data_IF_317250973696
#
_entry.id   IF_317250973696
#
_cell.length_a   1.000
_cell.length_b   1.000
_cell.length_c   1.000
_cell.angle_alpha   90.00
_cell.angle_beta   90.00
_cell.angle_gamma   90.00
#
_symmetry.space_group_name_H-M   'P 1'
#
loop_
_entity.id
_entity.type
_entity.pdbx_description
1 polymer ?
#
# COMPACT_ATOMS: atom_id res chain seq x y z
N UNK A 1 10.10 -19.30 9.39
CA UNK A 1 8.64 -19.42 8.32
C UNK A 1 8.31 -17.77 8.20
N UNK A 2 7.78 -17.33 9.62
CA UNK A 2 7.31 -15.93 9.09
C UNK A 2 7.82 -15.11 8.78
N UNK A 3 8.75 -14.66 9.57
CA UNK A 3 9.81 -13.63 9.02
C UNK A 3 10.03 -13.84 7.80
N UNK A 4 10.93 -14.83 7.39
CA UNK A 4 11.09 -15.35 5.96
C UNK A 4 9.85 -14.93 4.54
N UNK A 5 8.63 -15.17 5.29
CA UNK A 5 7.29 -14.49 4.38
C UNK A 5 7.41 -13.19 4.66
N UNK A 6 7.49 -12.58 5.86
CA UNK A 6 7.60 -10.82 5.94
C UNK A 6 8.54 -10.26 5.25
N UNK A 7 9.74 -11.03 5.15
CA UNK A 7 10.86 -10.36 4.51
C UNK A 7 10.97 -10.75 2.95
N UNK A 8 10.14 -11.71 2.36
CA UNK A 8 10.12 -11.80 0.95
C UNK A 8 8.48 -10.56 0.40
N UNK A 9 7.90 -10.68 1.28
CA UNK A 9 6.40 -9.50 1.42
C UNK A 9 7.40 -8.28 1.56
N UNK A 10 8.41 -7.89 2.22
CA UNK A 10 8.71 -6.56 1.90
C UNK A 10 10.06 -5.99 0.98
N UNK A 11 10.27 -7.47 0.26
CA UNK A 11 11.45 -7.25 -0.63
C UNK A 11 10.82 -6.97 -2.08
N UNK A 12 9.31 -6.93 -2.06
CA UNK A 12 8.69 -6.76 -3.30
C UNK A 12 8.33 -5.15 -3.15
N UNK A 13 8.43 -4.30 -2.37
CA UNK A 13 7.96 -3.49 -1.66
C UNK A 13 9.49 -2.38 -2.45
N UNK A 14 10.05 -3.17 -3.20
CA UNK A 14 11.25 -1.94 -4.19
C UNK A 14 10.62 -1.07 -5.18
N UNK A 15 11.45 -0.04 -5.29
CA UNK A 15 10.44 1.33 -6.03
C UNK A 15 11.08 0.99 -7.60
N UNK A 16 10.23 0.85 -8.12
CA UNK A 16 10.71 0.74 -9.87
C UNK A 16 11.10 1.63 -10.91
N UNK A 17 11.63 1.63 -11.97
CA UNK A 17 12.12 2.99 -12.35
C UNK A 17 10.49 3.67 -13.04
N UNK A 18 9.52 3.32 -13.39
CA UNK A 18 8.21 3.00 -13.78
C UNK A 18 7.72 4.44 -12.80
N UNK A 19 7.60 4.85 -11.30
CA UNK A 19 7.22 5.29 -11.02
C UNK A 19 7.39 6.33 -10.39
N UNK A 20 6.52 7.31 -10.05
CA UNK A 20 6.56 9.12 -9.38
C UNK A 20 6.57 8.77 -8.19
N UNK A 21 7.59 10.32 -7.57
CA UNK A 21 8.05 10.01 -6.16
C UNK A 21 7.00 10.10 -5.20
N UNK A 22 5.85 10.42 -5.47
CA UNK A 22 4.57 9.87 -4.69
C UNK A 22 4.29 8.94 -4.39
N UNK A 23 4.32 8.10 -6.32
CA UNK A 23 3.64 6.83 -6.04
C UNK A 23 4.44 6.22 -4.83
N UNK A 24 6.11 5.91 -4.96
CA UNK A 24 6.72 5.67 -4.25
C UNK A 24 6.51 5.93 -2.68
N UNK A 25 5.76 7.36 -2.59
CA UNK A 25 5.92 7.55 -1.05
C UNK A 25 4.83 6.93 -0.88
N UNK A 26 3.62 6.49 -1.23
CA UNK A 26 2.44 5.95 -0.42
C UNK A 26 2.43 4.34 -0.78
N UNK A 27 2.96 3.79 -1.74
CA UNK A 27 3.01 2.24 -2.34
C UNK A 27 4.50 1.64 -1.50
N UNK A 28 5.40 2.53 -1.24
CA UNK A 28 6.84 1.90 -0.45
C UNK A 28 6.68 2.36 1.11
N UNK A 29 7.10 3.44 1.30
CA UNK A 29 7.23 4.18 2.51
C UNK A 29 6.12 4.10 3.40
N UNK A 30 4.65 4.51 3.08
CA UNK A 30 4.01 4.36 3.71
C UNK A 30 3.01 3.36 4.24
N UNK A 31 3.01 1.95 3.06
CA UNK A 31 2.92 0.94 3.64
C UNK A 31 3.94 -0.07 4.38
N UNK A 32 4.83 0.32 4.09
CA UNK A 32 6.19 -0.32 5.13
C UNK A 32 5.82 0.21 7.04
N UNK A 33 5.60 1.30 6.55
CA UNK A 33 5.67 2.23 7.53
C UNK A 33 4.23 1.79 8.78
N UNK A 34 3.28 2.02 7.84
CA UNK A 34 1.97 1.08 8.14
C UNK A 34 2.26 -0.42 8.64
N UNK A 35 2.85 -1.28 7.99
CA UNK A 35 2.86 -2.83 8.18
C UNK A 35 3.75 -2.99 9.16
N UNK A 36 4.83 -1.91 9.70
CA UNK A 36 5.60 -2.06 11.25
C UNK A 36 4.99 -1.66 11.71
N UNK A 37 4.13 -0.78 11.86
CA UNK A 37 3.04 -0.02 12.79
C UNK A 37 2.30 -1.56 13.36
N UNK A 38 1.33 -2.09 12.32
CA UNK A 38 0.41 -3.32 12.56
C UNK A 38 1.10 -4.15 13.19
N UNK A 39 2.64 -4.57 12.53
CA UNK A 39 2.94 -5.78 13.30
C UNK A 39 3.48 -5.53 15.31
N UNK A 40 3.74 -4.30 15.32
CA UNK A 40 4.23 -3.68 17.08
C UNK A 40 2.86 -3.60 17.76
N UNK A 41 1.67 -3.44 17.36
CA UNK A 41 0.62 -3.46 18.20
C UNK A 41 -0.38 -4.87 17.66
N UNK A 42 0.03 -5.50 16.96
CA UNK A 42 -0.43 -7.05 17.02
C UNK A 42 0.68 -7.64 17.83
N UNK A 43 1.61 -7.36 17.64
CA UNK A 43 2.75 -8.13 18.86
C UNK A 43 2.18 -7.72 20.52
N UNK A 44 2.13 -6.25 21.06
CA UNK A 44 1.20 -6.28 22.09
C UNK A 44 0.16 -6.71 22.28
N UNK A 45 -0.72 -6.51 21.37
CA UNK A 45 -2.25 -7.20 21.39
C UNK A 45 -2.63 -8.79 21.55
N UNK A 46 -1.21 -9.41 21.14
CA UNK A 46 -1.90 -11.00 21.07
C UNK A 46 -0.50 -12.07 21.87
N UNK A 47 0.47 -11.33 21.93
CA UNK A 47 1.49 -11.90 22.30
C UNK A 47 2.01 -11.52 23.86
N UNK A 48 1.60 -10.32 24.19
CA UNK A 48 1.82 -9.44 25.75
C UNK A 48 0.27 -9.22 26.29
N UNK A 49 0.38 -9.17 27.25
CA UNK A 49 -0.81 -8.26 27.87
C UNK A 49 -1.64 -6.81 27.38
N UNK A 50 -2.57 -7.15 26.39
CA UNK A 50 -3.14 -5.98 25.63
C UNK A 50 -3.83 -4.90 27.09
N UNK A 51 -3.95 -5.33 27.83
CA UNK A 51 -4.46 -3.87 29.68
C UNK A 51 -3.99 -5.14 30.53
N UNK A 52 -3.75 -4.50 31.67
CA UNK A 52 -3.48 -4.16 32.64
C UNK A 52 -4.71 -3.97 34.07
N UNK A 53 -5.11 -5.59 34.67
CA UNK A 53 -6.40 -4.51 35.76
C UNK A 53 -6.23 -4.45 37.18
N UNK A 54 -6.49 -3.51 37.64
CA UNK A 54 -6.71 -3.30 38.97
C UNK A 54 -7.81 -4.35 40.16
N UNK A 55 -6.89 -5.37 40.36
CA UNK A 55 -7.90 -6.51 40.87
C UNK A 55 -7.42 -6.59 42.33
N UNK A 56 -8.50 -7.32 43.38
CA UNK A 56 -8.14 -7.09 44.84
C UNK A 56 -6.95 -8.33 44.75
N UNK A 57 -6.30 -7.72 46.07
CA UNK A 57 -5.11 -8.67 46.63
C UNK A 57 -4.85 -10.29 46.55
N UNK A 58 -6.14 -10.36 47.04
CA UNK A 58 -6.73 -12.02 47.11
C UNK A 58 -6.51 -12.52 45.72
N UNK A 59 -6.66 -12.36 44.37
CA UNK A 59 -6.62 -12.66 43.40
C UNK A 59 -5.20 -13.97 43.15
N UNK A 60 -5.12 -14.27 42.50
CA UNK A 60 -3.87 -15.35 42.49
C UNK A 60 -3.72 -15.14 41.50
N UNK A 61 -2.54 -14.84 40.56
CA UNK A 61 -1.93 -14.39 39.27
C UNK A 61 -2.89 -15.25 38.11
N UNK A 62 -3.55 -16.57 38.11
CA UNK A 62 -4.27 -16.99 36.92
C UNK A 62 -5.64 -16.49 36.75
N UNK A 63 -6.05 -15.95 37.95
CA UNK A 63 -7.27 -15.06 38.25
C UNK A 63 -6.83 -13.68 37.60
N UNK A 64 -6.10 -12.89 37.76
CA UNK A 64 -5.54 -11.60 36.83
C UNK A 64 -5.66 -11.81 35.68
N UNK A 65 -4.93 -12.95 35.45
CA UNK A 65 -4.59 -13.02 33.55
C UNK A 65 -5.92 -13.33 33.32
N UNK A 66 -6.90 -14.21 34.10
CA UNK A 66 -8.52 -14.43 33.56
C UNK A 66 -8.90 -13.03 33.34
N UNK A 67 -9.28 -11.84 34.24
CA UNK A 67 -9.86 -11.10 33.96
C UNK A 67 -9.46 -10.07 33.35
N UNK A 68 -8.28 -9.88 33.13
CA UNK A 68 -7.52 -9.29 31.81
C UNK A 68 -8.08 -9.30 30.39
N UNK A 69 -8.14 -10.75 30.31
CA UNK A 69 -8.78 -11.51 29.17
C UNK A 69 -10.20 -10.95 28.63
N UNK A 70 -11.06 -11.43 29.82
CA UNK A 70 -11.92 -10.81 30.30
C UNK A 70 -12.37 -9.17 29.88
N UNK A 71 -12.18 -8.52 30.45
CA UNK A 71 -12.33 -7.29 30.23
C UNK A 71 -12.21 -7.05 28.98
N UNK A 72 -10.78 -7.60 28.37
CA UNK A 72 -10.40 -7.23 26.90
C UNK A 72 -11.72 -7.77 25.91
N UNK A 73 -11.89 -8.49 25.88
CA UNK A 73 -13.02 -9.70 24.92
C UNK A 73 -14.36 -8.42 25.20
N UNK A 74 -14.70 -8.58 26.38
CA UNK A 74 -16.45 -7.92 26.52
C UNK A 74 -16.39 -6.44 26.29
N UNK A 75 -15.05 -6.01 25.97
CA UNK A 75 -15.28 -4.85 26.05
C UNK A 75 -14.64 -3.14 27.22
N UNK A 76 -14.27 -2.70 27.58
CA UNK A 76 -14.19 -1.58 28.61
C UNK A 76 -15.34 0.25 27.89
N UNK A 77 -15.32 0.66 29.27
CA UNK A 77 -16.20 1.79 28.89
C UNK A 77 -15.35 3.12 29.81
N UNK A 78 -15.53 4.45 29.34
CA UNK A 78 -14.66 5.16 29.91
C UNK A 78 -15.68 5.74 30.94
N UNK A 79 -15.32 6.44 31.98
CA UNK A 79 -16.15 7.46 32.74
C UNK A 79 -14.66 8.10 33.74
N UNK A 80 -15.47 9.70 33.61
CA UNK A 80 -14.30 10.59 34.32
C UNK A 80 -14.02 10.34 35.63
N UNK A 81 -13.30 10.82 36.52
CA UNK A 81 -13.26 10.34 37.65
C UNK A 81 -13.95 11.13 38.85
N UNK A 82 -14.84 11.96 38.37
CA UNK A 82 -15.46 12.80 38.88
C UNK A 82 -17.19 12.82 38.90
N UNK A 83 -17.58 11.88 37.89
CA UNK A 83 -18.63 11.33 37.20
C UNK A 83 -19.07 10.31 38.07
N UNK A 84 -20.54 10.14 38.30
CA UNK A 84 -20.98 8.33 39.02
C UNK A 84 -20.67 7.52 38.07
N UNK A 85 -20.79 5.96 38.45
CA UNK A 85 -20.38 5.03 37.79
C UNK A 85 -22.17 5.30 37.00
N UNK A 86 -22.21 4.84 35.71
CA UNK A 86 -23.95 4.52 34.88
C UNK A 86 -24.35 3.69 35.57
N UNK A 87 -25.79 3.47 36.36
CA UNK A 87 -26.03 2.50 36.80
C UNK A 87 -26.81 1.51 35.47
N UNK A 88 -27.14 2.33 34.43
CA UNK A 88 -27.89 1.88 33.16
C UNK A 88 -27.29 0.85 32.18
N UNK A 89 -27.51 -0.41 31.86
CA UNK A 89 -26.75 -1.17 31.02
C UNK A 89 -26.60 -0.55 29.34
N UNK A 90 -27.56 0.39 29.17
CA UNK A 90 -27.69 1.36 27.80
C UNK A 90 -26.72 2.13 27.75
N UNK A 91 -26.32 3.50 29.01
CA UNK A 91 -25.36 4.51 29.08
C UNK A 91 -23.97 3.63 29.11
N UNK A 92 -23.22 2.63 29.46
CA UNK A 92 -22.15 1.92 29.80
C UNK A 92 -22.49 1.52 28.53
N UNK A 93 -23.07 0.78 27.27
CA UNK A 93 -23.41 0.34 26.14
C UNK A 93 -22.54 1.58 25.14
N UNK A 94 -23.35 2.89 25.46
CA UNK A 94 -23.05 3.71 24.55
C UNK A 94 -21.68 4.56 24.50
N UNK A 95 -21.15 4.43 25.78
CA UNK A 95 -19.30 4.46 26.28
C UNK A 95 -18.93 3.40 25.93
N UNK A 96 -18.87 2.08 25.69
CA UNK A 96 -18.02 1.00 25.13
C UNK A 96 -16.53 1.59 24.38
N UNK A 97 -15.68 1.84 24.64
CA UNK A 97 -14.63 1.35 23.60
C UNK A 97 -14.04 0.24 22.65
N UNK A 98 -14.55 -0.09 21.88
CA UNK A 98 -14.40 -1.49 20.88
C UNK A 98 -13.33 -1.56 19.99
N UNK A 99 -12.69 -0.05 19.49
CA UNK A 99 -11.60 -0.19 18.72
C UNK A 99 -9.98 -0.55 18.75
N UNK A 100 -9.89 -0.89 20.10
CA UNK A 100 -8.86 -1.65 20.37
C UNK A 100 -8.24 -3.07 19.68
N UNK A 101 -9.68 -4.13 19.49
CA UNK A 101 -9.72 -5.13 18.96
C UNK A 101 -9.24 -5.28 17.49
N UNK A 102 -9.85 -4.00 16.88
CA UNK A 102 -9.50 -3.82 15.63
C UNK A 102 -8.50 -3.27 14.73
N UNK A 103 -8.15 -2.12 15.80
CA UNK A 103 -6.77 -1.92 15.06
C UNK A 103 -5.73 -2.58 14.32
N UNK A 104 -5.32 -3.64 14.73
CA UNK A 104 -4.33 -4.13 13.88
C UNK A 104 -4.81 -5.28 12.62
N UNK A 105 -6.02 -4.97 12.76
CA UNK A 105 -6.81 -5.48 11.20
C UNK A 105 -7.02 -4.26 10.16
N UNK A 106 -7.57 -3.66 10.72
CA UNK A 106 -7.94 -2.18 9.90
C UNK A 106 -6.33 -1.67 9.59
N UNK A 107 -5.41 -1.23 10.48
CA UNK A 107 -3.89 -1.35 9.68
C UNK A 107 -3.55 -2.27 8.81
N UNK A 108 -3.65 -3.83 8.68
CA UNK A 108 -3.11 -4.60 7.71
C UNK A 108 -4.23 -4.33 6.56
N UNK A 109 -5.77 -3.77 6.91
CA UNK A 109 -6.26 -3.12 5.49
C UNK A 109 -5.56 -2.11 4.77
N UNK A 110 -5.40 -1.12 5.80
CA UNK A 110 -4.77 -0.10 5.32
C UNK A 110 -3.32 0.05 4.18
N UNK A 111 -2.28 -1.21 4.75
CA UNK A 111 -1.17 -1.29 4.25
C UNK A 111 -1.68 -1.98 2.96
N UNK A 112 -2.90 -2.85 2.77
CA UNK A 112 -3.34 -3.56 1.63
C UNK A 112 -3.60 -2.65 0.75
N UNK A 113 -4.39 -1.60 1.14
CA UNK A 113 -5.27 -0.46 0.32
C UNK A 113 -4.17 0.51 -0.32
N UNK A 114 -3.18 0.81 0.49
CA UNK A 114 -1.75 1.46 -0.36
C UNK A 114 -1.24 0.75 -1.33
N UNK A 115 -1.03 -0.70 -1.28
CA UNK A 115 -1.03 -1.09 -2.59
C UNK A 115 -1.56 -1.37 -3.49
N UNK A 116 -2.90 -1.41 -2.95
CA UNK A 116 -3.97 -1.68 -4.52
C UNK A 116 -3.94 -1.25 -5.64
N UNK A 117 -3.47 0.56 -5.78
CA UNK A 117 -3.50 1.07 -7.42
C UNK A 117 -2.28 0.52 -7.78
N UNK A 118 -1.04 0.59 -7.10
CA UNK A 118 0.18 -0.32 -7.76
C UNK A 118 -0.15 -1.69 -8.31
N UNK A 119 -0.78 -2.43 -7.89
CA UNK A 119 -1.20 -3.58 -7.85
C UNK A 119 -2.50 -3.58 -9.34
N UNK A 120 -3.27 -3.10 -9.34
CA UNK A 120 -4.05 -2.49 -10.07
C UNK A 120 -2.67 -2.33 -11.76
N UNK A 121 -2.19 -1.36 -11.69
CA UNK A 121 -1.18 -0.77 -12.63
C UNK A 121 -0.15 -1.86 -13.17
N UNK A 122 0.23 -2.97 -12.27
CA UNK A 122 0.89 -3.94 -12.58
C UNK A 122 -0.21 -5.15 -12.96
N UNK A 123 -1.02 -4.90 -13.10
CA UNK A 123 -2.29 -6.19 -13.70
C UNK A 123 -2.72 -6.07 -15.08
N UNK A 124 -2.40 -4.90 -15.32
CA UNK A 124 -3.31 -4.11 -16.51
C UNK A 124 -2.10 -3.28 -16.87
N UNK A 125 -1.16 -3.08 -16.91
CA UNK A 125 -0.27 -2.40 -17.83
C UNK A 125 0.39 -3.59 -19.05
N UNK A 126 0.14 -4.32 -18.68
CA UNK A 126 1.07 -5.72 -20.12
C UNK A 126 -0.06 -5.47 -20.73
N UNK A 127 -1.20 -5.78 -21.04
CA UNK A 127 -2.03 -5.82 -21.64
C UNK A 127 -2.36 -4.34 -22.95
N UNK A 128 -1.33 -3.23 -22.68
CA UNK A 128 -1.31 -2.26 -23.58
C UNK A 128 -0.47 -2.65 -24.92
N UNK A 129 0.31 -3.76 -24.57
CA UNK A 129 1.74 -4.19 -25.41
C UNK A 129 2.51 -3.55 -25.74
N UNK A 130 3.25 -2.28 -24.85
CA UNK A 130 3.66 -1.67 -24.67
C UNK A 130 4.46 -2.18 -23.04
N UNK A 131 5.52 -2.42 -23.44
CA UNK A 131 6.84 -2.89 -21.74
C UNK A 131 7.26 -1.40 -21.37
N UNK A 132 6.67 -0.76 -21.14
CA UNK A 132 6.83 0.71 -20.04
C UNK A 132 8.05 0.23 -19.73
N UNK A 133 8.52 -0.94 -18.43
CA UNK A 133 9.14 -1.12 -17.80
C UNK A 133 10.61 -1.32 -18.91
N UNK A 134 10.46 -1.91 -19.71
CA UNK A 134 11.74 -2.49 -20.78
C UNK A 134 12.01 -1.03 -21.24
N UNK A 135 10.87 -0.11 -21.76
CA UNK A 135 11.69 1.21 -22.21
C UNK A 135 12.69 2.01 -21.02
N UNK A 136 11.89 2.34 -20.23
CA UNK A 136 12.33 2.82 -18.89
C UNK A 136 13.90 2.75 -18.11
N UNK A 137 13.84 0.93 -18.58
CA UNK A 137 15.10 0.50 -18.44
C UNK A 137 16.27 1.10 -19.10
N UNK A 138 16.15 1.44 -20.05
CA UNK A 138 16.82 1.30 -21.50
C UNK A 138 17.19 2.93 -21.49
N UNK A 139 16.20 3.78 -21.13
CA UNK A 139 15.93 5.17 -20.70
C UNK A 139 17.09 5.59 -19.39
N UNK A 140 16.49 4.77 -18.21
CA UNK A 140 17.50 5.60 -17.03
C UNK A 140 18.69 4.26 -16.46
N UNK A 141 19.58 3.70 -17.56
CA UNK A 141 20.62 3.14 -16.92
C UNK A 141 21.13 3.64 -16.40
N UNK A 142 21.75 3.17 -15.04
CA UNK A 142 22.37 3.38 -14.54
C UNK A 142 23.86 2.93 -14.44
N UNK A 143 25.37 3.62 -14.09
CA UNK A 143 26.22 3.35 -14.05
C UNK A 143 27.08 3.46 -12.66
N UNK A 144 27.60 2.30 -12.13
CA UNK A 144 28.07 2.55 -10.33
C UNK A 144 29.30 3.21 -10.70
N UNK A 145 29.40 4.29 -10.08
CA UNK A 145 30.38 5.20 -9.64
C UNK A 145 31.41 5.58 -8.09
N UNK A 146 32.31 4.01 -7.88
CA UNK A 146 32.36 4.01 -6.95
C UNK A 146 30.98 3.13 -5.58
N UNK A 147 30.64 3.67 -4.83
CA UNK A 147 29.94 3.17 -3.90
C UNK A 147 27.92 3.63 -3.98
N UNK A 148 28.05 4.93 -5.34
CA UNK A 148 26.78 5.36 -5.37
C UNK A 148 26.38 4.62 -7.00
N UNK A 149 25.44 4.56 -6.95
CA UNK A 149 24.69 4.45 -8.61
C UNK A 149 24.37 5.56 -9.23
N UNK A 150 24.87 6.42 -10.14
CA UNK A 150 24.64 7.52 -10.31
C UNK A 150 24.39 7.55 -12.27
N UNK A 151 23.23 7.78 -12.57
CA UNK A 151 22.62 7.83 -13.88
C UNK A 151 23.88 7.73 -14.86
N UNK A 152 23.78 7.31 -16.14
CA UNK A 152 25.00 7.03 -17.03
C UNK A 152 24.91 8.44 -17.63
N UNK A 153 26.29 8.99 -18.20
CA UNK A 153 25.87 10.12 -18.81
C UNK A 153 25.24 9.72 -19.82
N UNK A 154 23.56 10.13 -20.73
CA UNK A 154 23.48 9.28 -22.11
C UNK A 154 24.27 9.78 -23.22
N UNK A 155 25.33 9.03 -23.92
CA UNK A 155 26.00 9.19 -25.29
C UNK A 155 24.79 9.59 -26.21
N UNK A 156 25.44 10.20 -26.87
CA UNK A 156 24.17 10.03 -28.14
C UNK A 156 24.05 8.95 -28.83
N UNK A 157 24.66 7.98 -28.72
CA UNK A 157 24.99 6.39 -29.48
C UNK A 157 23.93 5.88 -28.86
N UNK A 158 23.38 5.59 -27.04
CA UNK A 158 22.03 4.98 -26.54
C UNK A 158 20.95 6.07 -26.29
N UNK A 159 21.09 7.13 -27.01
CA UNK A 159 19.62 7.73 -27.05
C UNK A 159 19.10 7.07 -28.75
N UNK A 160 19.98 7.51 -29.93
CA UNK A 160 19.76 6.69 -31.31
C UNK A 160 19.34 5.40 -30.80
N UNK A 161 19.65 4.09 -29.61
CA UNK A 161 19.32 3.08 -29.67
C UNK A 161 17.81 3.11 -29.62
N UNK A 162 17.51 3.80 -28.27
CA UNK A 162 16.45 4.03 -27.78
C UNK A 162 15.35 4.80 -28.59
N UNK A 163 15.42 5.42 -29.15
CA UNK A 163 14.81 5.69 -30.34
C UNK A 163 14.92 5.29 -32.05
N UNK A 164 15.68 3.74 -31.89
CA UNK A 164 15.57 2.86 -32.87
C UNK A 164 14.37 2.20 -32.79
N UNK A 165 14.96 1.39 -30.98
CA UNK A 165 13.57 0.70 -30.48
C UNK A 165 12.22 1.59 -30.52
N UNK A 166 12.13 2.50 -30.06
CA UNK A 166 10.88 2.80 -30.06
C UNK A 166 10.02 2.75 -31.35
N UNK A 167 10.93 3.50 -32.75
CA UNK A 167 10.85 3.27 -34.09
C UNK A 167 9.95 2.32 -34.43
N UNK A 168 10.71 0.81 -33.81
CA UNK A 168 10.85 -0.93 -33.83
C UNK A 168 9.40 -1.11 -33.20
N UNK A 169 9.08 -0.53 -32.38
CA UNK A 169 7.68 -0.98 -31.94
C UNK A 169 7.03 -0.22 -32.03
N UNK A 170 6.96 0.96 -32.76
CA UNK A 170 5.83 1.91 -33.43
C UNK A 170 5.36 0.95 -34.77
N UNK A 171 6.64 0.58 -35.65
CA UNK A 171 6.36 -0.01 -37.26
C UNK A 171 5.79 -1.03 -36.49
N UNK A 172 6.11 -1.93 -35.92
CA UNK A 172 5.58 -3.33 -35.28
C UNK A 172 4.15 -3.29 -35.16
N UNK A 173 4.07 -2.34 -34.56
CA UNK A 173 2.45 -1.85 -34.37
C UNK A 173 1.92 -1.31 -35.60
N UNK A 174 2.01 -1.11 -36.55
CA UNK A 174 1.82 -0.40 -37.58
C UNK A 174 1.21 -1.21 -38.79
N UNK A 175 2.56 -1.78 -39.09
CA UNK A 175 2.54 -2.83 -39.66
C UNK A 175 1.57 -4.28 -39.44
N UNK A 176 0.48 -4.51 -38.59
CA UNK A 176 -0.23 -5.31 -38.50
C UNK A 176 -1.59 -4.54 -38.98
N UNK A 177 -1.43 -3.37 -39.36
CA UNK A 177 -2.86 -2.81 -40.38
C UNK A 177 -2.19 -2.77 -41.39
N UNK A 178 -2.25 -3.47 -42.14
CA UNK A 178 -2.18 -2.70 -43.99
C UNK A 178 -3.96 -2.23 -44.68
N UNK A 179 -4.38 -1.78 -43.93
CA UNK A 179 -5.53 -1.52 -44.74
C UNK A 179 -5.97 0.25 -43.96
N UNK A 180 -5.92 1.48 -44.91
CA UNK A 180 -5.35 2.57 -44.44
C UNK A 180 -6.79 3.60 -44.05
N UNK A 181 -7.70 2.99 -43.40
CA UNK A 181 -8.62 3.40 -42.14
C UNK A 181 -8.40 4.17 -41.14
N UNK A 182 -8.92 5.12 -41.24
CA UNK A 182 -9.11 6.60 -39.50
C UNK A 182 -9.00 5.54 -38.33
N UNK A 183 -9.38 4.33 -38.52
CA UNK A 183 -9.50 3.09 -37.67
C UNK A 183 -8.40 3.00 -37.26
N UNK A 184 -6.99 3.03 -37.69
CA UNK A 184 -6.17 2.45 -37.28
C UNK A 184 -5.05 3.27 -36.82
N UNK A 185 -5.40 4.81 -36.90
CA UNK A 185 -4.56 6.36 -36.62
C UNK A 185 -5.45 5.86 -35.07
N UNK A 186 -6.84 5.60 -34.68
CA UNK A 186 -7.74 5.87 -33.80
C UNK A 186 -7.23 4.53 -33.07
N UNK A 187 -6.91 3.65 -33.01
CA UNK A 187 -6.64 2.37 -32.63
C UNK A 187 -5.19 2.98 -31.89
N UNK A 188 -4.28 2.82 -33.02
CA UNK A 188 -2.76 3.58 -32.35
C UNK A 188 -3.07 4.97 -31.07
N UNK A 189 -3.96 6.03 -31.41
CA UNK A 189 -4.42 6.85 -30.48
C UNK A 189 -5.06 5.72 -29.47
N UNK A 190 -5.70 4.66 -28.87
CA UNK A 190 -6.31 4.37 -28.79
C UNK A 190 -5.35 3.77 -27.41
N UNK A 191 -4.32 2.95 -27.68
CA UNK A 191 -2.99 2.27 -26.77
C UNK A 191 -2.40 3.41 -25.66
N UNK A 192 -2.12 4.38 -26.70
CA UNK A 192 -1.67 5.77 -26.01
C UNK A 192 -2.54 5.82 -24.74
N UNK A 193 -3.88 6.13 -25.71
CA UNK A 193 -4.82 6.54 -24.54
C UNK A 193 -5.15 5.78 -23.72
N UNK A 194 -5.35 4.52 -23.86
CA UNK A 194 -5.62 3.31 -22.99
C UNK A 194 -4.58 3.10 -22.05
N UNK A 195 -3.37 3.72 -21.78
CA UNK A 195 -2.12 3.59 -20.85
C UNK A 195 -2.33 4.92 -19.92
N UNK A 196 -2.31 5.69 -20.75
CA UNK A 196 -2.58 7.27 -19.85
C UNK A 196 -3.81 7.22 -19.37
N UNK A 197 -5.08 6.67 -19.76
CA UNK A 197 -6.08 6.69 -19.06
C UNK A 197 -6.27 5.56 -17.78
N UNK A 198 -5.23 4.37 -17.96
CA UNK A 198 -5.23 4.11 -16.52
C UNK A 198 -4.25 4.22 -16.07
N UNK A 199 -3.15 5.34 -16.21
CA UNK A 199 -2.13 5.73 -15.29
C UNK A 199 -3.53 6.63 -14.45
N UNK A 200 -4.18 7.65 -15.13
CA UNK A 200 -5.06 8.35 -14.42
C UNK A 200 -6.33 7.94 -13.90
N UNK A 201 -6.27 6.65 -13.94
CA UNK A 201 -7.34 6.02 -12.92
C UNK A 201 -6.68 5.34 -11.47
N UNK A 202 -5.57 4.89 -11.79
CA UNK A 202 -4.21 4.54 -10.56
C UNK A 202 -4.08 5.82 -9.49
N UNK A 203 -3.94 6.75 -10.88
CA UNK A 203 -3.56 8.15 -9.66
C UNK A 203 -4.85 8.44 -9.24
N UNK A 204 -5.75 8.69 -9.68
CA UNK A 204 -7.62 8.91 -8.85
C UNK A 204 -7.64 7.99 -7.72
N UNK A 205 -7.50 6.65 -8.00
CA UNK A 205 -7.51 5.74 -6.95
C UNK A 205 -6.38 5.31 -5.78
N UNK A 206 -5.42 5.83 -5.91
CA UNK A 206 -4.65 6.95 -4.93
C UNK A 206 -5.14 8.02 -4.16
N UNK A 207 -5.72 8.95 -4.64
CA UNK A 207 -6.45 9.56 -3.76
C UNK A 207 -7.35 9.67 -3.55
N UNK A 208 -8.11 8.55 -3.83
CA UNK A 208 -9.45 8.48 -3.33
C UNK A 208 -8.90 7.27 -1.61
N UNK A 209 -7.71 6.72 -2.57
CA UNK A 209 -7.38 5.63 -0.95
C UNK A 209 -7.00 6.75 0.23
N UNK A 210 -6.00 7.85 -0.13
CA UNK A 210 -5.33 9.05 0.94
C UNK A 210 -6.80 9.99 1.76
N UNK A 211 -7.49 10.02 0.95
CA UNK A 211 -8.59 10.40 1.76
C UNK A 211 -9.59 9.71 2.47
N UNK A 212 -9.93 8.67 1.83
CA UNK A 212 -10.59 7.69 2.30
C UNK A 212 -9.96 7.03 4.15
N UNK A 213 -8.49 7.03 3.79
CA UNK A 213 -8.32 6.80 5.01
C UNK A 213 -7.52 7.81 6.30
N UNK A 214 -7.69 9.08 5.74
CA UNK A 214 -7.56 10.12 6.53
C UNK A 214 -9.40 9.88 6.96
N UNK A 215 -9.86 10.00 6.53
CA UNK A 215 -11.41 9.95 6.77
C UNK A 215 -11.72 8.68 8.50
N UNK A 216 -11.05 7.56 7.72
CA UNK A 216 -11.21 6.51 8.40
C UNK A 216 -10.38 6.80 10.16
N UNK A 217 -9.15 7.16 9.97
CA UNK A 217 -8.37 7.71 11.24
C UNK A 217 -9.00 8.87 11.73
N UNK A 218 -9.78 10.02 11.25
CA UNK A 218 -10.39 10.76 12.20
C UNK A 218 -11.78 10.57 12.45
N UNK A 219 -12.49 9.75 12.07
CA UNK A 219 -13.94 9.14 12.38
C UNK A 219 -13.97 8.36 13.53
#
# INVERSE_FOLDING_TARGET
MLFDQIFSFVSKFKPKYDDDVVDRLNYVYTNWLIVLFSIIVACRQYIGSPLECWVPAQFQRGWEEYVENYCFVESTYYVAMEEEMPNSLIERGNRRLKYYQWVPLILALEAFLFYFPRFIWRAFHWKAGLDITSIMQHAMTTEKVGKLKVLKTQKKEDMTDLAQYFDDVLKHQVSGSDDKSLFAKVLSNHCGMYITLLYLFVKLLNIINVFSQLAILNG
#
